data_IF_053187399048
#
_entry.id   IF_053187399048
#
_cell.length_a   1.000
_cell.length_b   1.000
_cell.length_c   1.000
_cell.angle_alpha   90.00
_cell.angle_beta   90.00
_cell.angle_gamma   90.00
#
_symmetry.space_group_name_H-M   'P 1'
#
loop_
_entity.id
_entity.type
_entity.pdbx_description
1 polymer ?
#
# COMPACT_ATOMS: atom_id res chain seq x y z
N UNK A 1 12.46 -0.23 -10.35
CA UNK A 1 11.57 -0.77 -9.47
C UNK A 1 11.03 -1.85 -9.44
N UNK A 2 11.48 -3.29 -8.49
CA UNK A 2 10.39 -4.15 -8.62
C UNK A 2 9.20 -3.52 -8.12
N UNK A 3 7.62 -4.41 -8.69
CA UNK A 3 6.16 -3.75 -7.85
C UNK A 3 5.46 -5.11 -8.67
N UNK A 4 4.56 -5.62 -7.81
CA UNK A 4 3.39 -7.01 -8.04
C UNK A 4 2.26 -6.01 -7.28
N UNK A 5 0.88 -6.78 -7.88
CA UNK A 5 -0.84 -6.28 -7.45
C UNK A 5 -0.71 -7.45 -5.98
N UNK A 6 -1.27 -7.34 -5.34
CA UNK A 6 -1.78 -8.56 -4.10
C UNK A 6 -3.00 -7.94 -3.20
N UNK A 7 -3.27 -9.18 -2.86
CA UNK A 7 -4.76 -8.84 -2.18
C UNK A 7 -4.47 -9.27 -0.59
N UNK A 8 -4.65 -8.96 0.14
CA UNK A 8 -4.34 -8.69 1.51
C UNK A 8 -5.07 -10.23 2.11
N UNK A 9 -4.94 -11.63 2.13
CA UNK A 9 -5.21 -12.15 2.99
C UNK A 9 -5.80 -12.39 4.77
N UNK A 10 -4.88 -11.65 5.41
CA UNK A 10 -4.88 -11.40 7.13
C UNK A 10 -3.20 -11.54 7.54
N UNK A 11 -3.25 -11.59 9.18
CA UNK A 11 -2.43 -11.55 9.96
C UNK A 11 -2.15 -12.60 10.30
N UNK A 12 -0.76 -13.33 10.84
CA UNK A 12 0.10 -14.03 11.36
C UNK A 12 0.71 -13.97 12.00
N UNK A 13 1.55 -15.04 12.48
CA UNK A 13 2.75 -14.73 13.30
C UNK A 13 4.25 -16.00 12.65
N UNK A 14 5.47 -15.41 12.48
CA UNK A 14 6.16 -16.79 12.01
C UNK A 14 7.14 -16.94 13.54
N UNK A 15 7.47 -17.70 13.78
CA UNK A 15 8.70 -18.12 14.79
C UNK A 15 10.08 -17.78 13.93
N UNK A 16 11.59 -17.13 14.60
CA UNK A 16 12.61 -17.09 14.29
C UNK A 16 13.46 -18.17 15.18
N UNK A 17 14.10 -18.65 14.53
CA UNK A 17 15.29 -19.76 14.57
C UNK A 17 15.24 -19.42 16.65
N UNK A 18 15.47 -18.27 16.97
CA UNK A 18 15.81 -17.68 18.00
C UNK A 18 14.30 -18.19 19.29
N UNK A 19 13.45 -18.19 18.69
CA UNK A 19 11.90 -18.31 18.93
C UNK A 19 11.10 -17.41 18.96
N UNK A 20 11.83 -16.07 18.15
CA UNK A 20 11.09 -14.88 18.79
C UNK A 20 9.99 -14.88 18.03
N UNK A 21 9.24 -14.44 18.40
CA UNK A 21 7.93 -14.04 17.52
C UNK A 21 7.76 -12.81 16.19
N UNK A 22 7.56 -13.00 15.14
CA UNK A 22 7.51 -12.39 14.06
C UNK A 22 6.40 -11.92 13.50
N UNK A 23 5.67 -11.34 13.92
CA UNK A 23 4.21 -10.18 13.27
C UNK A 23 4.14 -10.27 11.88
N UNK A 24 3.45 -10.86 11.24
CA UNK A 24 2.98 -11.19 9.42
C UNK A 24 2.27 -10.65 9.22
N UNK A 25 1.66 -9.95 7.69
CA UNK A 25 0.54 -9.72 7.35
C UNK A 25 0.76 -10.74 5.93
N UNK A 26 -0.05 -11.67 5.45
CA UNK A 26 0.23 -12.43 4.41
C UNK A 26 -0.51 -12.00 2.97
N UNK A 27 0.42 -11.96 2.11
CA UNK A 27 -0.91 -11.19 1.05
C UNK A 27 -0.51 -12.07 -0.44
N UNK A 28 -1.47 -12.56 -0.72
CA UNK A 28 -1.59 -12.99 -2.19
C UNK A 28 -0.73 -12.21 -3.25
N UNK A 29 0.21 -12.49 -3.49
CA UNK A 29 0.68 -11.25 -4.72
C UNK A 29 1.20 -12.07 -6.03
N UNK A 30 -0.18 -12.11 -6.82
CA UNK A 30 0.05 -12.27 -8.24
C UNK A 30 -1.03 -13.78 -8.19
N UNK A 31 -1.17 -14.33 -9.30
CA UNK A 31 0.18 -14.31 -10.75
C UNK A 31 -0.60 -12.73 -11.25
N UNK A 32 0.16 -11.57 -11.57
CA UNK A 32 -0.32 -10.50 -12.52
C UNK A 32 0.02 -10.75 -13.68
N UNK A 33 -0.88 -10.24 -15.34
CA UNK A 33 -0.75 -10.80 -16.39
C UNK A 33 -0.19 -9.11 -16.73
N UNK A 34 0.73 -8.82 -17.85
CA UNK A 34 1.23 -7.64 -18.40
C UNK A 34 0.24 -7.59 -19.34
N UNK A 35 -0.86 -6.81 -19.33
CA UNK A 35 -1.57 -5.48 -20.66
C UNK A 35 -1.32 -5.02 -21.60
N UNK A 36 -0.73 -4.02 -20.96
CA UNK A 36 0.37 -2.91 -21.80
C UNK A 36 1.51 -2.72 -21.18
N UNK A 37 2.26 -2.32 -22.42
CA UNK A 37 3.67 -1.23 -22.22
C UNK A 37 3.54 0.03 -23.06
N UNK A 38 3.74 0.68 -21.82
CA UNK A 38 4.27 2.05 -22.37
C UNK A 38 5.23 2.68 -22.84
N UNK A 39 5.60 3.36 -24.18
CA UNK A 39 6.88 3.99 -24.64
C UNK A 39 6.99 5.20 -24.30
N UNK A 40 8.18 5.79 -24.26
CA UNK A 40 8.30 7.20 -24.02
C UNK A 40 7.86 7.97 -25.36
N UNK A 41 8.17 7.03 -26.58
CA UNK A 41 7.53 7.84 -28.36
C UNK A 41 6.34 7.55 -28.37
N UNK A 42 5.61 6.50 -27.47
CA UNK A 42 4.02 7.01 -28.19
C UNK A 42 3.28 7.90 -26.77
N UNK A 43 3.34 7.16 -25.65
CA UNK A 43 2.81 7.71 -24.45
C UNK A 43 3.55 9.12 -23.74
N UNK A 44 4.66 9.32 -23.85
CA UNK A 44 5.68 9.88 -23.44
C UNK A 44 6.62 9.82 -22.16
N UNK A 45 6.45 8.69 -21.95
CA UNK A 45 6.92 8.00 -20.19
C UNK A 45 6.90 6.60 -20.42
N UNK A 46 8.11 5.58 -20.10
CA UNK A 46 7.80 4.14 -19.67
C UNK A 46 6.96 3.73 -18.39
N UNK A 47 6.21 2.43 -18.64
CA UNK A 47 5.64 2.09 -17.45
C UNK A 47 5.11 0.88 -18.23
N UNK A 48 4.91 -0.17 -17.10
CA UNK A 48 3.83 -1.43 -17.52
C UNK A 48 2.88 -1.81 -16.35
N UNK A 49 2.08 -1.81 -17.63
CA UNK A 49 -0.27 -1.78 -16.78
C UNK A 49 -0.07 -3.72 -16.43
N UNK A 50 0.02 -4.02 -14.82
CA UNK A 50 -0.07 -5.21 -14.43
C UNK A 50 -2.12 -5.63 -14.60
N UNK A 51 -2.06 -6.36 -14.75
CA UNK A 51 -3.46 -7.25 -14.57
C UNK A 51 -3.79 -8.08 -13.52
N UNK A 52 -4.77 -8.07 -12.71
CA UNK A 52 -4.76 -8.65 -11.31
C UNK A 52 -6.25 -9.33 -11.28
N UNK A 53 -6.61 -10.68 -10.52
CA UNK A 53 -7.77 -11.08 -10.61
C UNK A 53 -8.47 -11.23 -11.68
N UNK A 54 -8.98 -12.30 -11.80
CA UNK A 54 -9.83 -12.74 -12.99
C UNK A 54 -11.33 -12.64 -12.52
N UNK A 55 -12.07 -11.68 -13.62
CA UNK A 55 -13.40 -11.21 -14.18
C UNK A 55 -14.07 -11.68 -15.10
N UNK A 56 -15.77 -12.58 -14.67
CA UNK A 56 -16.30 -12.93 -15.56
C UNK A 56 -16.91 -11.62 -16.55
N UNK A 57 -16.52 -11.74 -17.94
CA UNK A 57 -17.11 -10.73 -18.66
C UNK A 57 -17.68 -10.02 -18.57
N UNK A 58 -19.17 -10.60 -18.31
CA UNK A 58 -20.49 -10.23 -17.79
C UNK A 58 -20.77 -8.60 -16.61
N UNK A 59 -19.01 -8.23 -16.03
CA UNK A 59 -18.73 -7.58 -14.92
C UNK A 59 -18.36 -6.47 -15.45
N UNK A 60 -17.72 -6.39 -16.74
CA UNK A 60 -16.85 -5.17 -17.38
C UNK A 60 -17.36 -4.37 -18.36
N UNK A 61 -16.90 -3.52 -18.88
CA UNK A 61 -17.92 -2.69 -19.42
C UNK A 61 -17.08 -2.72 -20.90
N UNK A 62 -17.99 -2.55 -21.93
CA UNK A 62 -17.26 -2.59 -23.37
C UNK A 62 -15.79 -2.12 -23.81
N UNK A 63 -15.46 -1.40 -23.11
CA UNK A 63 -14.47 -0.55 -23.63
C UNK A 63 -12.95 -1.20 -22.90
N UNK A 64 -13.45 -1.69 -21.55
CA UNK A 64 -12.73 -2.69 -20.94
C UNK A 64 -12.42 -3.54 -21.11
N UNK A 65 -13.43 -4.59 -21.57
CA UNK A 65 -13.28 -5.78 -22.55
C UNK A 65 -12.28 -5.27 -24.25
N UNK A 66 -12.29 -4.52 -24.54
CA UNK A 66 -12.13 -3.81 -26.26
C UNK A 66 -10.24 -3.51 -25.91
N UNK A 67 -10.19 -2.89 -24.30
CA UNK A 67 -8.35 -3.04 -24.04
C UNK A 67 -7.86 -4.00 -23.63
N UNK A 68 -8.64 -5.13 -23.23
CA UNK A 68 -7.68 -6.63 -22.50
C UNK A 68 -8.05 -7.55 -23.78
N UNK A 69 -8.94 -7.75 -25.06
CA UNK A 69 -9.17 -8.12 -25.99
C UNK A 69 -7.62 -7.54 -27.21
N UNK A 70 -7.76 -5.76 -27.42
CA UNK A 70 -6.63 -5.93 -27.87
C UNK A 70 -5.11 -6.04 -27.39
N UNK A 71 -4.65 -6.42 -25.83
CA UNK A 71 -3.52 -7.22 -25.40
C UNK A 71 -3.79 -9.25 -25.61
N UNK A 72 -4.90 -9.18 -25.91
CA UNK A 72 -4.95 -10.97 -26.03
C UNK A 72 -5.07 -11.42 -24.95
N UNK A 73 -5.51 -10.74 -23.47
CA UNK A 73 -5.15 -11.20 -22.04
C UNK A 73 -6.62 -11.41 -21.81
N UNK A 74 -6.64 -12.33 -20.69
CA UNK A 74 -8.46 -12.53 -20.01
C UNK A 74 -8.62 -12.20 -19.13
N UNK A 75 -10.41 -11.57 -18.84
CA UNK A 75 -10.44 -10.36 -18.22
C UNK A 75 -9.91 -10.27 -16.94
N UNK A 76 -9.27 -8.76 -16.59
CA UNK A 76 -9.06 -8.65 -14.85
C UNK A 76 -9.59 -7.70 -14.39
N UNK A 77 -9.66 -7.83 -13.02
CA UNK A 77 -10.42 -6.93 -12.25
C UNK A 77 -9.78 -5.53 -11.91
N UNK A 78 -8.58 -5.92 -12.00
CA UNK A 78 -7.66 -4.97 -11.44
C UNK A 78 -6.25 -4.54 -12.39
N UNK A 79 -6.37 -3.21 -12.85
CA UNK A 79 -5.17 -2.67 -13.75
C UNK A 79 -4.28 -1.65 -12.81
N UNK A 80 -3.35 -1.64 -12.99
CA UNK A 80 -2.54 -0.75 -12.43
C UNK A 80 -1.05 -0.57 -12.82
N UNK A 81 -0.94 0.70 -13.29
CA UNK A 81 0.53 0.97 -13.56
C UNK A 81 1.97 0.98 -12.62
N UNK A 82 3.06 0.27 -13.15
CA UNK A 82 4.49 0.81 -12.53
C UNK A 82 5.49 0.71 -13.65
N UNK A 83 6.62 1.56 -13.06
CA UNK A 83 7.72 2.12 -13.84
C UNK A 83 8.36 0.75 -12.69
N UNK A 84 8.51 -0.39 -14.02
CA UNK A 84 9.66 -1.68 -13.93
C UNK A 84 11.17 -1.39 -13.96
N UNK A 85 11.82 -1.38 -13.38
CA UNK A 85 13.24 -1.37 -14.13
C UNK A 85 13.73 -2.52 -15.37
N UNK A 86 12.86 -3.75 -15.36
CA UNK A 86 12.83 -4.77 -16.10
C UNK A 86 11.92 -4.22 -17.31
N UNK A 87 11.30 -3.63 -17.04
CA UNK A 87 10.00 -2.93 -18.54
C UNK A 87 10.30 -3.41 -19.71
N UNK A 88 12.09 -2.96 -20.20
CA UNK A 88 12.37 -3.41 -21.33
C UNK A 88 12.02 -4.94 -21.96
N UNK A 89 12.33 -5.96 -20.76
CA UNK A 89 12.40 -7.23 -20.99
C UNK A 89 10.93 -7.90 -21.24
N UNK A 90 9.98 -7.15 -20.54
CA UNK A 90 8.29 -7.71 -20.37
C UNK A 90 7.55 -7.71 -21.72
N UNK A 91 6.88 -8.83 -22.21
CA UNK A 91 6.04 -8.52 -23.01
C UNK A 91 4.81 -8.58 -22.76
N UNK A 92 3.41 -8.17 -23.42
CA UNK A 92 2.33 -7.89 -23.34
C UNK A 92 1.97 -9.85 -23.30
N UNK A 93 1.43 -10.02 -22.46
CA UNK A 93 0.79 -11.28 -21.85
C UNK A 93 1.57 -11.98 -21.11
N UNK A 94 2.91 -11.50 -20.62
CA UNK A 94 3.61 -11.77 -19.81
C UNK A 94 3.01 -12.11 -18.14
N UNK A 95 3.63 -13.05 -17.34
CA UNK A 95 3.06 -13.42 -16.41
C UNK A 95 4.23 -12.68 -15.18
N UNK A 96 4.19 -11.86 -14.02
CA UNK A 96 4.46 -11.97 -13.22
C UNK A 96 4.65 -12.27 -11.76
N UNK A 97 4.90 -13.43 -10.97
CA UNK A 97 4.88 -14.12 -9.84
C UNK A 97 5.61 -13.59 -8.60
N UNK A 98 5.11 -14.27 -7.81
CA UNK A 98 5.84 -13.87 -6.58
C UNK A 98 7.38 -13.88 -6.15
N UNK A 99 7.71 -14.78 -6.81
CA UNK A 99 9.20 -14.64 -6.58
C UNK A 99 9.75 -13.54 -7.29
N UNK A 100 9.40 -12.91 -8.05
CA UNK A 100 10.01 -11.70 -8.28
C UNK A 100 11.19 -11.29 -7.10
N UNK A 101 9.86 -11.15 -6.27
CA UNK A 101 10.97 -10.50 -4.87
C UNK A 101 11.45 -11.93 -3.63
N UNK A 102 12.25 -11.71 -3.04
CA UNK A 102 13.22 -12.11 -2.23
C UNK A 102 13.21 -12.40 -0.55
N UNK A 103 13.43 -13.17 -0.28
CA UNK A 103 13.59 -13.35 1.04
C UNK A 103 14.87 -11.66 1.87
N UNK A 104 13.89 -10.70 2.78
CA UNK A 104 14.82 -10.27 3.51
C UNK A 104 15.02 -8.95 2.59
N UNK A 105 14.35 -8.77 0.73
CA UNK A 105 14.09 -7.67 0.55
C UNK A 105 13.22 -6.52 1.35
N UNK A 106 13.02 -5.25 0.82
CA UNK A 106 12.18 -4.47 1.67
C UNK A 106 11.26 -3.50 0.62
N UNK A 107 10.41 -3.23 0.84
CA UNK A 107 9.32 -3.28 0.28
C UNK A 107 8.54 -2.05 0.75
N UNK A 108 7.57 -1.35 -0.21
CA UNK A 108 6.75 -0.32 -0.14
C UNK A 108 5.34 -0.83 -0.18
N UNK A 109 4.43 -1.09 0.87
CA UNK A 109 3.07 -1.15 0.92
C UNK A 109 1.91 -0.64 0.30
N UNK A 110 1.33 -0.07 -0.39
CA UNK A 110 0.39 1.06 -0.53
C UNK A 110 -1.13 0.01 -0.71
N UNK A 111 -2.04 0.64 0.44
CA UNK A 111 -3.30 0.15 0.17
C UNK A 111 -4.78 1.37 0.61
N UNK A 112 -5.58 0.94 0.48
CA UNK A 112 -6.52 1.80 0.99
C UNK A 112 -7.48 1.37 2.30
N UNK A 113 -7.13 2.33 3.00
CA UNK A 113 -7.44 2.20 4.93
C UNK A 113 -9.01 1.49 4.75
N UNK A 114 -9.01 1.19 6.54
CA UNK A 114 -10.51 0.98 6.66
C UNK A 114 -10.82 2.65 6.61
N UNK A 115 -12.50 2.32 6.20
CA UNK A 115 -13.36 3.53 6.71
C UNK A 115 -13.84 3.32 7.93
N UNK A 116 -14.03 4.52 8.47
CA UNK A 116 -14.46 4.53 9.66
C UNK A 116 -15.63 5.72 9.59
N UNK A 117 -16.25 6.00 8.14
CA UNK A 117 -17.35 6.96 7.88
C UNK A 117 -16.63 8.58 8.62
N UNK A 118 -17.99 8.81 8.58
CA UNK A 118 -18.03 10.86 9.25
C UNK A 118 -17.54 10.40 10.78
N UNK A 119 -16.64 11.64 11.05
CA UNK A 119 -15.91 11.28 12.74
C UNK A 119 -15.81 12.73 12.94
N UNK A 120 -15.68 12.75 14.24
CA UNK A 120 -15.67 13.93 14.56
C UNK A 120 -13.86 14.44 14.67
N UNK A 121 -13.75 15.75 15.53
CA UNK A 121 -12.23 16.53 15.46
C UNK A 121 -11.23 15.66 15.95
N UNK A 122 -11.71 15.27 17.45
CA UNK A 122 -10.67 14.77 18.15
C UNK A 122 -10.56 13.21 17.84
N UNK A 123 -11.79 11.89 17.14
CA UNK A 123 -11.35 10.48 16.80
C UNK A 123 -10.57 10.96 15.05
N UNK A 124 -10.45 11.97 14.44
CA UNK A 124 -10.43 12.38 12.85
C UNK A 124 -8.92 12.23 13.15
N UNK A 125 -8.20 13.77 14.01
CA UNK A 125 -7.38 14.12 14.00
C UNK A 125 -6.61 14.69 15.45
N UNK A 126 -7.26 13.36 15.93
CA UNK A 126 -6.56 13.15 17.72
C UNK A 126 -6.61 14.74 18.58
N UNK A 127 -7.65 15.33 18.22
CA UNK A 127 -7.53 16.69 18.77
C UNK A 127 -8.22 16.84 20.12
N UNK A 128 -7.41 17.44 21.11
CA UNK A 128 -7.79 17.62 22.46
C UNK A 128 -9.29 18.25 23.13
N UNK A 129 -9.87 17.09 23.87
CA UNK A 129 -11.23 17.26 24.20
C UNK A 129 -11.12 18.12 25.67
N UNK A 130 -12.24 18.93 26.04
CA UNK A 130 -12.90 19.56 26.51
C UNK A 130 -12.43 18.91 28.42
N UNK A 131 -12.38 19.23 29.09
CA UNK A 131 -12.43 18.67 30.83
C UNK A 131 -13.91 18.43 31.12
N UNK A 132 -14.17 17.10 31.61
CA UNK A 132 -15.55 17.00 32.05
C UNK A 132 -16.35 17.61 32.89
N UNK A 133 -15.23 18.07 33.94
CA UNK A 133 -15.77 19.03 35.14
C UNK A 133 -14.61 20.07 35.27
N UNK A 134 -14.82 20.92 36.53
CA UNK A 134 -13.91 22.09 36.54
C UNK A 134 -14.45 23.36 35.67
N UNK A 135 -16.07 23.35 35.33
CA UNK A 135 -16.51 24.73 35.27
C UNK A 135 -16.98 24.88 33.00
N UNK A 136 -16.63 23.25 32.74
CA UNK A 136 -16.46 23.43 31.50
C UNK A 136 -17.91 23.29 30.65
N UNK A 137 -18.56 22.66 31.62
CA UNK A 137 -20.38 22.65 30.91
C UNK A 137 -20.22 21.57 29.67
N UNK A 138 -21.32 21.40 29.14
CA UNK A 138 -21.79 20.38 28.26
C UNK A 138 -21.08 20.64 27.19
N UNK A 139 -19.66 20.93 27.04
CA UNK A 139 -19.08 21.10 25.67
C UNK A 139 -17.67 20.16 25.50
N UNK A 140 -18.03 18.54 25.68
CA UNK A 140 -17.28 17.70 25.73
C UNK A 140 -15.88 17.57 24.52
N UNK A 141 -17.19 17.20 23.17
CA UNK A 141 -16.44 16.40 22.16
C UNK A 141 -16.99 17.30 20.85
N UNK A 142 -16.42 18.84 21.53
CA UNK A 142 -16.73 20.26 20.09
C UNK A 142 -15.33 20.28 19.57
N UNK A 143 -15.75 20.89 18.11
CA UNK A 143 -14.82 21.63 17.48
C UNK A 143 -14.02 22.49 17.93
N UNK A 144 -14.47 23.28 18.76
CA UNK A 144 -13.07 24.42 19.90
C UNK A 144 -13.93 25.60 18.83
N UNK A 145 -13.02 26.48 18.64
CA UNK A 145 -13.16 28.05 17.84
C UNK A 145 -13.32 27.57 16.12
N UNK A 146 -13.97 28.69 15.99
CA UNK A 146 -13.98 28.19 14.04
C UNK A 146 -12.99 29.50 14.03
N UNK A 147 -12.00 30.33 14.18
CA UNK A 147 -11.74 31.72 14.21
C UNK A 147 -12.11 32.83 14.94
N UNK A 148 -12.11 34.01 14.14
CA UNK A 148 -12.01 35.14 14.59
C UNK A 148 -14.02 35.67 13.67
N UNK A 149 -14.20 36.36 14.12
CA UNK A 149 -15.50 36.85 13.48
C UNK A 149 -15.26 38.16 12.12
N UNK A 150 -14.77 39.23 12.35
CA UNK A 150 -15.28 40.28 11.22
C UNK A 150 -13.97 40.51 10.29
N UNK A 151 -12.34 40.04 10.93
CA UNK A 151 -11.47 39.74 9.92
C UNK A 151 -11.10 38.56 10.28
N UNK A 152 -11.09 37.66 9.17
CA UNK A 152 -11.04 37.78 7.48
C UNK A 152 -12.38 37.22 7.29
N UNK A 153 -13.51 37.44 8.35
CA UNK A 153 -14.76 37.27 8.16
C UNK A 153 -14.96 35.64 7.05
N UNK A 154 -14.57 34.76 7.40
CA UNK A 154 -14.58 33.46 6.88
C UNK A 154 -13.69 32.62 7.72
N UNK A 155 -13.89 31.57 7.26
CA UNK A 155 -13.13 29.99 8.00
C UNK A 155 -11.48 29.72 7.08
N UNK A 156 -10.60 29.63 7.51
CA UNK A 156 -9.81 29.77 6.91
C UNK A 156 -9.56 28.31 6.26
N UNK A 157 -8.79 27.80 4.59
CA UNK A 157 -8.52 26.76 4.34
C UNK A 157 -7.74 25.76 4.82
N UNK A 158 -7.86 24.39 5.00
CA UNK A 158 -7.50 23.70 5.76
C UNK A 158 -7.73 23.46 7.36
N UNK A 159 -8.64 24.26 7.58
CA UNK A 159 -9.31 24.24 9.17
C UNK A 159 -9.60 22.78 9.65
N UNK A 160 -8.78 22.27 10.74
CA UNK A 160 -9.19 20.73 11.35
C UNK A 160 -10.30 20.57 11.50
N UNK A 161 -11.59 19.91 11.48
CA UNK A 161 -12.87 19.94 10.85
C UNK A 161 -13.16 18.39 11.20
N UNK A 162 -14.49 17.94 11.36
CA UNK A 162 -15.11 16.94 11.17
C UNK A 162 -14.96 16.39 9.40
N UNK A 163 -15.41 14.69 9.57
CA UNK A 163 -15.12 15.09 8.23
C UNK A 163 -15.28 13.12 7.82
N UNK A 164 -15.18 12.76 6.61
CA UNK A 164 -14.61 11.22 6.38
C UNK A 164 -13.65 11.29 6.84
N UNK A 165 -13.21 9.96 7.42
CA UNK A 165 -12.12 9.68 8.16
C UNK A 165 -11.99 7.91 7.28
N UNK A 166 -10.52 7.65 6.71
CA UNK A 166 -10.37 6.29 6.09
C UNK A 166 -10.66 6.40 5.04
N UNK A 167 -10.20 5.17 4.02
CA UNK A 167 -10.67 4.58 2.73
C UNK A 167 -9.57 5.22 1.91
N UNK A 168 -8.55 6.09 2.95
CA UNK A 168 -7.75 7.23 1.93
C UNK A 168 -6.66 5.64 1.60
N UNK A 169 -6.03 6.14 0.41
CA UNK A 169 -4.99 5.42 -0.13
C UNK A 169 -3.78 5.90 1.10
N UNK A 170 -2.98 5.16 1.49
CA UNK A 170 -2.06 5.12 2.52
C UNK A 170 -0.93 3.80 2.28
N UNK A 171 0.45 4.15 2.47
CA UNK A 171 1.65 3.51 2.21
C UNK A 171 2.48 3.86 3.13
N UNK A 172 2.51 2.42 3.61
CA UNK A 172 3.60 1.76 4.79
C UNK A 172 5.23 1.37 4.00
N UNK A 173 5.92 2.01 4.08
CA UNK A 173 7.26 2.21 3.66
C UNK A 173 8.76 1.17 4.65
N UNK A 174 8.97 0.41 3.88
CA UNK A 174 10.34 -0.05 4.24
C UNK A 174 9.41 -1.54 5.11
N UNK A 175 9.12 -1.70 4.64
CA UNK A 175 8.52 -3.40 5.30
C UNK A 175 9.51 -4.47 4.90
N UNK A 176 9.69 -5.40 5.53
CA UNK A 176 10.67 -6.54 5.24
C UNK A 176 10.02 -7.81 4.99
N UNK A 177 10.35 -8.35 3.81
CA UNK A 177 9.76 -9.41 3.31
C UNK A 177 10.47 -10.76 4.17
N UNK A 178 9.74 -11.66 5.24
CA UNK A 178 10.37 -12.62 6.12
C UNK A 178 10.01 -13.83 5.08
N UNK A 179 9.21 -13.80 4.37
CA UNK A 179 8.75 -15.58 3.88
C UNK A 179 8.36 -15.42 2.14
N UNK A 180 8.58 -15.38 1.10
CA UNK A 180 8.19 -16.06 0.21
C UNK A 180 7.87 -16.92 -0.76
N UNK A 181 6.45 -17.63 -0.76
CA UNK A 181 6.68 -18.83 -1.20
C UNK A 181 5.73 -18.75 -2.93
N UNK A 182 6.76 -18.96 -3.65
CA UNK A 182 6.26 -19.25 -5.13
C UNK A 182 5.57 -19.83 -5.63
N UNK A 183 5.11 -20.82 -4.88
CA UNK A 183 3.87 -22.14 -5.43
C UNK A 183 2.73 -21.59 -5.28
N UNK A 184 2.24 -21.07 -3.97
CA UNK A 184 0.94 -20.24 -3.77
C UNK A 184 1.16 -18.91 -3.95
N UNK A 185 1.82 -18.07 -4.74
CA UNK A 185 2.03 -16.86 -4.83
C UNK A 185 2.07 -16.35 -3.45
N UNK A 186 2.54 -16.54 -2.58
CA UNK A 186 2.08 -15.76 -0.78
C UNK A 186 3.48 -14.81 -0.93
N UNK A 187 3.40 -13.86 -0.46
CA UNK A 187 4.31 -13.07 0.26
C UNK A 187 4.21 -13.15 1.87
N UNK A 188 4.83 -12.96 2.40
CA UNK A 188 4.56 -12.49 4.05
C UNK A 188 5.32 -11.17 4.28
N UNK A 189 4.64 -10.42 4.54
CA UNK A 189 5.59 -9.31 4.57
C UNK A 189 5.59 -9.12 6.59
N UNK A 190 6.57 -8.42 7.12
CA UNK A 190 6.71 -8.00 8.69
C UNK A 190 5.81 -6.95 8.95
N UNK A 191 4.85 -6.92 9.83
CA UNK A 191 4.50 -5.78 10.32
C UNK A 191 2.78 -5.63 9.61
N UNK A 192 2.44 -4.52 9.80
CA UNK A 192 0.92 -4.52 9.24
C UNK A 192 1.07 -3.68 7.98
N UNK A 193 0.00 -3.77 7.10
CA UNK A 193 -0.58 -3.73 6.08
C UNK A 193 -2.05 -3.11 5.46
N UNK A 194 -1.76 -1.43 5.03
CA UNK A 194 -3.36 -1.25 5.18
C UNK A 194 -4.77 -2.04 4.75
N UNK A 195 -5.61 -1.32 4.82
CA UNK A 195 -6.94 -1.95 4.37
C UNK A 195 -7.47 -3.57 5.30
N UNK A 196 -8.55 -3.83 4.68
CA UNK A 196 -9.49 -5.15 5.54
C UNK A 196 -8.98 -5.97 4.66
N UNK A 197 -8.86 -7.56 5.45
CA UNK A 197 -9.05 -8.82 4.85
C UNK A 197 -9.75 -8.71 3.07
N UNK A 198 -9.20 -9.18 2.31
CA UNK A 198 -9.46 -8.79 0.84
C UNK A 198 -9.25 -7.71 0.43
N UNK A 199 -8.41 -6.84 0.54
CA UNK A 199 -8.15 -5.60 0.21
C UNK A 199 -7.18 -5.57 -1.07
N UNK A 200 -7.37 -4.88 -1.63
CA UNK A 200 -6.41 -4.44 -2.95
C UNK A 200 -4.75 -4.14 -2.30
N UNK A 201 -3.64 -4.37 -2.49
CA UNK A 201 -2.37 -4.00 -1.93
C UNK A 201 -1.62 -3.91 -3.07
N UNK A 202 -0.35 -3.01 -3.31
CA UNK A 202 0.46 -2.57 -4.37
C UNK A 202 1.84 -2.87 -3.78
N UNK A 203 2.29 -3.60 -4.14
CA UNK A 203 4.06 -4.07 -3.04
C UNK A 203 5.18 -3.38 -4.48
N UNK A 204 5.44 -2.94 -3.79
CA UNK A 204 7.02 -1.84 -4.51
C UNK A 204 8.08 -2.23 -3.82
N UNK A 205 9.76 -2.25 -4.85
CA UNK A 205 10.53 -1.90 -3.35
C UNK A 205 10.94 -0.56 -3.33
N UNK A 206 11.15 -1.34 -1.75
CA UNK A 206 11.24 0.27 -1.21
C UNK A 206 12.01 1.76 -2.07
N UNK A 207 12.07 2.59 -1.94
CA UNK A 207 12.24 4.04 -1.90
C UNK A 207 13.57 4.59 -0.96
N UNK A 208 13.48 3.57 -0.14
CA UNK A 208 14.48 4.23 1.07
C UNK A 208 15.89 3.22 1.00
N UNK A 209 16.88 4.10 1.11
CA UNK A 209 18.37 3.21 0.75
C UNK A 209 18.32 2.75 2.48
N UNK A 210 18.67 1.41 2.39
CA UNK A 210 18.78 0.66 3.37
C UNK A 210 20.75 0.37 3.24
N UNK A 211 21.35 1.03 4.67
CA UNK A 211 22.74 0.50 4.90
C UNK A 211 22.31 -0.94 5.19
N UNK A 212 22.68 -1.98 4.24
CA UNK A 212 23.48 -3.39 4.35
C UNK A 212 24.12 -3.25 5.96
N UNK A 213 23.30 -3.68 6.95
CA UNK A 213 24.40 -4.30 8.29
C UNK A 213 25.31 -5.53 7.45
N UNK A 214 26.38 -5.08 7.41
CA UNK A 214 27.44 -6.43 7.23
C UNK A 214 27.15 -6.66 8.41
N UNK A 215 26.91 -7.83 8.62
CA UNK A 215 26.95 -8.85 9.34
C UNK A 215 28.33 -8.49 10.23
N UNK A 216 28.39 -8.65 11.29
CA UNK A 216 29.55 -8.26 12.33
C UNK A 216 30.94 -8.73 11.43
N UNK A 217 31.38 -9.04 11.28
CA UNK A 217 32.70 -9.10 11.07
C UNK A 217 33.60 -8.59 12.08
N UNK A 218 33.34 -9.24 13.28
CA UNK A 218 34.53 -9.40 14.43
C UNK A 218 35.79 -8.78 14.06
N UNK A 219 36.29 -7.79 14.05
CA UNK A 219 37.37 -6.95 13.66
C UNK A 219 37.22 -5.94 15.07
N UNK A 220 37.40 -6.43 16.26
CA UNK A 220 37.68 -5.52 17.29
C UNK A 220 39.01 -4.46 16.82
N UNK A 221 39.50 -3.69 16.19
CA UNK A 221 40.19 -2.66 16.48
C UNK A 221 40.38 -2.06 17.26
N UNK A 222 40.97 -2.19 18.39
CA UNK A 222 41.37 -1.44 19.64
C UNK A 222 42.52 -0.58 19.20
N UNK A 223 43.18 0.62 19.03
CA UNK A 223 44.35 0.85 19.05
C UNK A 223 44.35 1.52 20.63
N UNK A 224 45.61 1.05 20.82
CA UNK A 224 45.89 1.21 21.65
C UNK A 224 46.77 2.84 21.92
#
# INVERSE_FOLDING_TARGET
MKAIIGKKVGMSQIFDENGKVIPVTVIEAGPCTVVQKKTSDKEGYEAVQLGYEDIPERKLSKPEMGHLNKAGVAPKKYLREFNLDNAAELNVGDIVKADTFKEGDFVDVTGTSKGHGYQGVIKRWGAQRTPTSHGGGPVHRHAGSMGSTTDPSRIFKGKIGAGQMGVDQVTIQNLDIVKVDADLNLIAVRGAVPGPKGGLVLIKSTVKTHRVKHADSGISNNPQ
#
